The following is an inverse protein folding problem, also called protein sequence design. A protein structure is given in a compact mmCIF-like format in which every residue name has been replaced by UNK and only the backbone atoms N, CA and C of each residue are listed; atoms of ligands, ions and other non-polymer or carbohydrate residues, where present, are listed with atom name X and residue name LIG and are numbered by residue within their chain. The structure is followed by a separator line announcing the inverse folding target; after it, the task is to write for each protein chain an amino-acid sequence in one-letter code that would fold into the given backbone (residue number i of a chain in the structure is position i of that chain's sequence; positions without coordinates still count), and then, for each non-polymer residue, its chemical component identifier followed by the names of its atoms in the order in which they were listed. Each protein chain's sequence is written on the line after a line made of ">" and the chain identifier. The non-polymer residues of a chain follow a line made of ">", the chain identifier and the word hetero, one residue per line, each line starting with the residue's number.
data_IF_735162790900
#
_entry.id   IF_735162790900
#
_cell.length_a   1.000
_cell.length_b   1.000
_cell.length_c   1.000
_cell.angle_alpha   90.00
_cell.angle_beta   90.00
_cell.angle_gamma   90.00
#
_symmetry.space_group_name_H-M   'P 1'
#
loop_
_entity.id
_entity.type
_entity.pdbx_description
1 polymer ?
#
# COMPACT_ATOMS: atom_id res chain seq x y z
N UNK A 1 -28.78 2.61 -1.20
CA UNK A 1 -28.91 1.24 -0.28
C UNK A 1 -28.19 0.67 -0.10
N UNK A 2 -28.17 -0.20 1.06
CA UNK A 2 -27.13 -1.03 1.20
C UNK A 2 -27.89 -2.37 0.68
N UNK A 3 -27.50 -3.11 -0.51
CA UNK A 3 -28.24 -4.06 -0.61
C UNK A 3 -27.74 -5.28 0.32
N UNK A 4 -28.41 -6.61 0.60
CA UNK A 4 -27.90 -7.48 0.56
C UNK A 4 -26.71 -8.38 0.19
N UNK A 5 -26.62 -9.32 0.96
CA UNK A 5 -25.15 -10.27 0.77
C UNK A 5 -25.76 -11.24 -0.50
N UNK A 6 -25.36 -11.12 -1.75
CA UNK A 6 -25.67 -12.64 -2.62
C UNK A 6 -26.62 -11.53 -3.46
N UNK A 7 -27.29 -10.56 -3.38
CA UNK A 7 -27.79 -10.08 -4.17
C UNK A 7 -27.59 -9.10 -5.35
N UNK A 8 -28.13 -8.42 -6.36
CA UNK A 8 -27.42 -7.64 -7.05
C UNK A 8 -27.84 -6.48 -6.69
N UNK A 9 -27.12 -5.39 -7.33
CA UNK A 9 -27.33 -3.93 -7.02
C UNK A 9 -28.24 -3.57 -8.72
N UNK A 10 -29.27 -2.49 -8.72
CA UNK A 10 -29.55 -1.90 -9.72
C UNK A 10 -28.72 -1.92 -10.97
N UNK A 11 -27.40 -1.88 -10.44
CA UNK A 11 -26.75 -1.28 -11.88
C UNK A 11 -26.24 -2.57 -11.74
N UNK A 12 -26.07 -3.30 -13.67
CA UNK A 12 -25.51 -4.84 -13.36
C UNK A 12 -23.91 -4.77 -13.33
N UNK A 13 -23.24 -3.58 -13.55
CA UNK A 13 -21.52 -3.17 -13.40
C UNK A 13 -21.19 -3.64 -12.02
N UNK A 14 -22.11 -3.61 -11.05
CA UNK A 14 -21.86 -4.19 -9.67
C UNK A 14 -21.56 -5.33 -9.47
N UNK A 15 -20.28 -5.36 -8.73
CA UNK A 15 -20.41 -6.99 -8.44
C UNK A 15 -20.91 -7.55 -6.99
N UNK A 16 -22.15 -8.52 -6.90
CA UNK A 16 -22.83 -8.79 -5.75
C UNK A 16 -21.83 -8.85 -4.42
N UNK A 17 -22.55 -8.42 -3.23
CA UNK A 17 -21.44 -8.40 -1.61
C UNK A 17 -21.13 -9.37 -1.33
N UNK A 18 -19.99 -9.77 -1.07
CA UNK A 18 -19.17 -11.33 -0.79
C UNK A 18 -19.36 -11.02 0.34
N UNK A 19 -18.74 -12.33 0.94
CA UNK A 19 -18.33 -11.80 2.52
C UNK A 19 -16.64 -12.04 2.49
N UNK A 20 -16.64 -11.01 3.19
CA UNK A 20 -14.48 -10.91 3.48
C UNK A 20 -13.76 -12.53 3.74
N UNK A 21 -13.00 -13.22 2.89
CA UNK A 21 -12.19 -14.13 3.16
C UNK A 21 -10.97 -13.73 4.42
N UNK A 22 -11.42 -15.14 5.34
CA UNK A 22 -10.86 -14.73 6.63
C UNK A 22 -10.06 -15.90 6.98
N UNK A 23 -9.66 -16.50 6.07
CA UNK A 23 -8.54 -17.85 5.68
C UNK A 23 -7.20 -17.36 6.16
N UNK A 24 -6.80 -18.51 7.17
CA UNK A 24 -4.74 -18.02 7.46
C UNK A 24 -4.24 -17.96 6.33
N UNK A 25 -2.89 -16.94 6.29
CA UNK A 25 -2.22 -17.23 5.16
C UNK A 25 -2.32 -16.13 4.37
N UNK A 26 -1.19 -15.56 3.74
CA UNK A 26 -1.05 -14.23 2.82
C UNK A 26 -2.17 -14.70 1.77
N UNK A 27 -2.55 -13.29 1.53
CA UNK A 27 -3.94 -13.35 0.68
C UNK A 27 -3.40 -12.76 -1.14
N UNK A 28 -4.22 -13.23 -2.00
CA UNK A 28 -4.46 -13.37 -3.43
C UNK A 28 -5.38 -12.45 -3.66
N UNK A 29 -4.93 -11.72 -5.05
CA UNK A 29 -6.77 -10.95 -5.74
C UNK A 29 -7.48 -12.04 -6.41
N UNK A 30 -6.98 -13.36 -6.52
CA UNK A 30 -7.73 -14.47 -6.73
C UNK A 30 -9.03 -15.05 -5.60
N UNK A 31 -8.03 -15.52 -4.28
CA UNK A 31 -8.55 -15.81 -2.77
C UNK A 31 -9.28 -14.73 -2.39
N UNK A 32 -9.85 -13.71 -3.17
CA UNK A 32 -10.68 -12.28 -2.61
C UNK A 32 -9.56 -11.65 -1.34
N UNK A 33 -8.40 -11.38 -1.24
CA UNK A 33 -7.74 -11.35 -0.07
C UNK A 33 -6.56 -9.96 -1.02
N UNK A 34 -7.20 -9.24 -1.39
CA UNK A 34 -5.95 -8.84 -2.26
C UNK A 34 -5.47 -7.65 -1.83
N UNK A 35 -3.76 -8.01 -1.83
CA UNK A 35 -2.57 -7.66 -1.16
C UNK A 35 -2.10 -6.23 -1.69
N UNK A 36 -2.05 -4.97 -0.94
CA UNK A 36 -1.33 -3.97 -1.25
C UNK A 36 0.13 -4.11 -1.04
N UNK A 37 0.47 -3.83 -2.23
CA UNK A 37 2.26 -3.18 -1.82
C UNK A 37 2.63 -1.44 -1.80
N UNK A 38 3.25 -1.20 -0.81
CA UNK A 38 3.58 0.28 -0.77
C UNK A 38 5.26 0.41 -1.00
N UNK A 39 5.31 1.43 -1.69
CA UNK A 39 6.76 2.47 -1.42
C UNK A 39 6.78 3.36 -0.83
N UNK A 40 7.53 3.69 0.30
CA UNK A 40 7.21 5.39 1.27
C UNK A 40 8.78 6.05 0.76
N UNK A 41 8.84 7.27 0.08
CA UNK A 41 10.19 7.98 0.29
C UNK A 41 10.28 8.36 2.11
N UNK A 42 11.58 7.92 2.61
CA UNK A 42 11.60 8.92 3.65
C UNK A 42 11.62 10.51 3.69
N UNK A 43 12.73 10.73 2.87
CA UNK A 43 13.18 12.27 2.57
C UNK A 43 11.36 12.66 1.78
N UNK A 44 11.25 12.14 0.87
CA UNK A 44 10.45 12.65 0.17
C UNK A 44 8.80 13.02 -0.07
N UNK A 45 8.63 11.44 1.57
CA UNK A 45 6.98 12.01 2.33
C UNK A 45 6.12 11.36 0.92
N UNK A 46 6.90 11.02 0.18
CA UNK A 46 5.86 10.69 -0.93
C UNK A 46 5.78 9.03 -1.04
N UNK A 47 4.65 8.44 -1.32
CA UNK A 47 3.76 7.52 -1.42
C UNK A 47 3.19 6.88 -2.35
N UNK A 48 3.71 5.63 -2.80
CA UNK A 48 3.42 5.07 -4.11
C UNK A 48 2.68 3.15 -3.22
N UNK A 49 1.47 3.37 -3.67
CA UNK A 49 0.49 2.37 -3.26
C UNK A 49 -0.34 1.56 -4.18
N UNK A 50 -0.25 0.50 -4.40
CA UNK A 50 -0.68 -0.39 -5.72
C UNK A 50 -1.46 -1.78 -5.13
N UNK A 51 -2.72 -2.03 -5.40
CA UNK A 51 -3.45 -3.42 -5.47
C UNK A 51 -2.56 -4.70 -6.35
N UNK A 52 -1.88 -5.45 -5.68
CA UNK A 52 -1.19 -6.37 -6.32
C UNK A 52 -1.91 -7.83 -6.72
N UNK A 53 -1.50 -8.41 -7.54
CA UNK A 53 -2.08 -9.84 -7.90
C UNK A 53 -1.47 -10.74 -6.25
N UNK A 54 -0.52 -10.70 -6.16
CA UNK A 54 0.00 -11.57 -5.02
C UNK A 54 1.42 -11.07 -4.33
N UNK A 55 1.71 -11.30 -3.41
CA UNK A 55 2.96 -10.78 -2.71
C UNK A 55 4.44 -12.05 -3.07
N UNK A 56 4.95 -12.24 -4.18
CA UNK A 56 5.39 -13.22 -4.56
C UNK A 56 7.03 -12.14 -5.12
N UNK A 57 7.83 -12.15 -5.20
CA UNK A 57 8.96 -11.04 -5.43
C UNK A 57 8.81 -11.15 -7.01
N UNK A 58 8.36 -11.73 -7.63
CA UNK A 58 8.38 -11.31 -9.19
C UNK A 58 7.39 -10.09 -9.23
N UNK A 59 6.36 -10.52 -8.37
CA UNK A 59 5.26 -9.00 -8.09
C UNK A 59 5.65 -7.88 -7.73
N UNK A 60 6.33 -8.18 -6.49
CA UNK A 60 7.01 -6.60 -5.39
C UNK A 60 8.05 -6.04 -5.71
N UNK A 61 9.12 -7.07 -6.43
CA UNK A 61 10.86 -6.46 -6.53
C UNK A 61 10.51 -5.63 -8.06
N UNK A 62 9.73 -5.58 -8.96
CA UNK A 62 9.55 -4.39 -10.16
C UNK A 62 8.78 -3.70 -9.89
N UNK A 63 7.97 -3.25 -8.99
CA UNK A 63 7.55 -2.28 -8.30
C UNK A 63 8.34 -1.66 -7.29
N UNK A 64 8.63 -1.98 -6.62
CA UNK A 64 9.87 -1.59 -5.57
C UNK A 64 10.72 -0.78 -6.51
N UNK A 65 11.28 -1.43 -7.71
CA UNK A 65 12.21 -1.00 -8.38
C UNK A 65 11.71 0.07 -9.44
N UNK A 66 10.39 -0.02 -9.56
CA UNK A 66 9.74 1.06 -10.86
C UNK A 66 10.07 2.31 -10.08
N UNK A 67 9.88 2.23 -8.51
CA UNK A 67 9.30 3.90 -7.90
C UNK A 67 10.26 4.18 -6.82
N UNK A 68 11.79 3.59 -6.91
CA UNK A 68 13.07 3.84 -6.32
C UNK A 68 14.17 4.25 -7.81
N UNK A 69 15.39 5.12 -7.64
CA UNK A 69 16.19 5.71 -8.06
C UNK A 69 16.93 3.84 -7.88
N UNK A 70 17.72 4.25 -8.55
CA UNK A 70 18.92 2.63 -8.88
C UNK A 70 19.57 2.52 -7.92
N UNK A 71 20.15 3.99 -7.30
CA UNK A 71 21.09 4.26 -6.57
C UNK A 71 20.37 4.17 -4.91
N UNK A 72 19.17 3.91 -4.46
CA UNK A 72 18.15 3.85 -3.53
C UNK A 72 18.73 3.05 -2.43
N UNK A 73 18.68 3.57 -0.96
CA UNK A 73 18.53 2.16 -0.33
C UNK A 73 17.00 1.66 -0.02
N UNK A 74 16.82 0.88 -0.02
CA UNK A 74 15.45 -0.08 0.53
C UNK A 74 15.54 -0.11 1.77
N UNK A 75 14.55 -0.09 2.79
CA UNK A 75 14.57 -0.46 4.02
C UNK A 75 13.44 -1.77 3.89
N UNK A 76 13.19 -2.91 4.47
CA UNK A 76 12.52 -4.11 4.78
C UNK A 76 12.23 -4.56 5.60
N UNK A 77 10.84 -5.28 5.65
CA UNK A 77 11.14 -6.55 6.63
C UNK A 77 11.80 -7.53 5.87
N UNK A 78 12.06 -8.83 7.00
CA UNK A 78 12.69 -9.92 6.38
C UNK A 78 11.92 -10.86 5.26
N UNK A 79 11.11 -10.51 4.66
CA UNK A 79 10.02 -11.10 4.00
C UNK A 79 11.13 -11.52 2.69
N UNK A 80 10.88 -12.92 2.52
CA UNK A 80 11.63 -13.46 1.11
C UNK A 80 11.82 -12.95 0.05
N UNK A 81 10.84 -12.23 -0.33
CA UNK A 81 10.09 -12.14 -1.62
C UNK A 81 10.33 -10.53 -1.91
N UNK A 82 11.80 -10.36 -1.19
CA UNK A 82 12.50 -9.32 -1.40
C UNK A 82 14.12 -9.26 -1.45
N UNK A 83 14.38 -10.40 -1.82
CA UNK A 83 15.92 -11.20 -1.77
C UNK A 83 16.23 -10.94 -3.45
N UNK A 84 15.70 -10.66 -4.35
CA UNK A 84 15.92 -10.84 -5.51
C UNK A 84 15.62 -8.97 -5.87
N UNK A 85 15.22 -8.21 -4.82
CA UNK A 85 15.81 -6.76 -5.30
C UNK A 85 16.76 -6.01 -5.84
N UNK A 86 16.78 -5.54 -6.93
CA UNK A 86 18.33 -4.84 -7.56
C UNK A 86 18.02 -3.72 -7.03
N UNK A 87 18.50 -3.37 -5.55
CA UNK A 87 19.18 -2.10 -4.87
C UNK A 87 19.39 -2.67 -3.46
N UNK A 88 20.31 -1.62 -2.94
CA UNK A 88 20.84 -1.64 -1.88
C UNK A 88 19.90 -1.96 -0.74
N UNK A 89 19.41 -2.89 0.11
CA UNK A 89 18.88 -3.64 0.81
C UNK A 89 19.05 -3.72 2.21
N UNK A 90 18.51 -2.67 3.39
CA UNK A 90 18.27 -3.26 4.64
C UNK A 90 17.30 -3.68 5.26
N UNK A 91 17.64 -4.67 5.98
CA UNK A 91 16.11 -5.70 6.49
C UNK A 91 16.35 -5.29 8.27
N UNK A 92 14.96 -5.18 8.48
CA UNK A 92 14.82 -5.07 10.11
C UNK A 92 14.53 -6.72 10.59
N UNK A 93 14.32 -7.53 11.47
CA UNK A 93 13.86 -8.38 11.26
C UNK A 93 12.62 -8.80 12.80
N UNK A 94 11.91 -8.23 12.27
CA UNK A 94 10.59 -8.57 13.31
C UNK A 94 10.35 -10.46 14.06
N UNK A 95 10.73 -11.08 13.83
CA UNK A 95 10.19 -12.25 14.25
C UNK A 95 11.78 -12.33 15.52
N UNK A 96 12.73 -11.45 15.42
CA UNK A 96 14.06 -11.17 16.88
C UNK A 96 13.62 -10.66 17.33
N UNK A 97 12.52 -9.60 17.52
CA UNK A 97 12.01 -8.46 18.26
C UNK A 97 12.99 -7.42 17.63
N UNK A 98 13.75 -7.17 16.35
CA UNK A 98 14.53 -6.05 15.89
C UNK A 98 13.13 -4.97 14.94
N UNK A 99 13.43 -3.76 15.66
CA UNK A 99 12.33 -3.06 15.56
C UNK A 99 13.40 -2.17 14.34
N UNK A 100 14.32 -1.71 14.95
CA UNK A 100 15.23 -0.61 14.28
C UNK A 100 16.89 -1.09 14.96
N UNK A 101 17.45 -0.76 13.80
CA UNK A 101 18.54 -0.77 14.02
C UNK A 101 20.10 -0.16 13.39
N UNK A 102 20.99 0.65 14.69
CA UNK A 102 22.04 1.10 13.78
C UNK A 102 22.87 0.84 12.71
N UNK A 103 23.00 1.13 12.05
CA UNK A 103 24.21 0.26 11.19
C UNK A 103 25.59 0.50 11.26
N UNK A 104 25.93 1.99 11.29
CA UNK A 104 27.04 2.94 11.54
C UNK A 104 27.49 3.20 12.35
N UNK A 105 26.91 3.29 14.17
CA UNK A 105 27.29 3.50 15.23
C UNK A 105 27.08 4.91 15.56
N UNK A 106 26.97 5.60 14.60
CA UNK A 106 26.27 7.27 15.51
C UNK A 106 25.46 7.12 16.69
N UNK A 107 24.09 6.22 17.08
CA UNK A 107 23.67 6.81 17.37
C UNK A 107 22.29 6.71 17.63
N UNK A 108 22.06 6.85 16.03
CA UNK A 108 20.65 7.00 15.43
C UNK A 108 20.26 5.43 14.83
N UNK A 109 18.84 5.24 15.41
CA UNK A 109 18.50 3.68 14.48
C UNK A 109 17.93 4.27 13.29
N UNK A 110 18.63 3.99 12.02
CA UNK A 110 18.08 4.58 10.62
C UNK A 110 17.53 3.01 9.97
N UNK A 111 18.31 2.02 10.17
CA UNK A 111 17.64 1.30 9.44
C UNK A 111 15.97 0.71 10.22
N UNK A 112 15.04 0.70 10.05
CA UNK A 112 13.51 0.62 10.15
C UNK A 112 12.45 0.78 9.29
N UNK A 113 11.17 0.42 9.40
CA UNK A 113 10.03 -0.03 8.47
C UNK A 113 9.31 1.19 8.96
N UNK A 114 8.98 1.87 10.00
CA UNK A 114 8.29 2.58 10.59
C UNK A 114 7.17 3.53 10.10
N UNK A 115 7.76 3.82 8.45
CA UNK A 115 7.54 5.23 7.43
C UNK A 115 6.43 4.11 6.93
N UNK A 116 6.28 2.72 6.45
CA UNK A 116 5.54 1.83 5.67
C UNK A 116 4.35 1.50 6.79
N UNK A 117 4.41 1.19 8.05
CA UNK A 117 3.31 0.99 9.12
C UNK A 117 2.34 2.13 9.04
N UNK A 118 3.46 3.53 9.54
CA UNK A 118 2.49 4.47 9.17
C UNK A 118 1.02 4.38 8.52
N UNK A 119 2.11 4.18 6.95
CA UNK A 119 1.18 4.38 5.61
C UNK A 119 0.33 3.51 6.10
N UNK A 120 0.56 2.43 6.14
CA UNK A 120 -0.62 1.33 6.37
C UNK A 120 -1.52 1.85 7.43
N UNK A 121 -1.53 2.48 8.61
CA UNK A 121 -2.16 2.70 9.45
C UNK A 121 -3.35 3.68 8.55
N UNK A 122 -2.60 4.99 7.63
CA UNK A 122 -3.60 5.95 7.36
C UNK A 122 -4.20 4.87 6.19
N UNK A 123 -3.62 4.59 5.61
CA UNK A 123 -4.23 3.71 4.33
C UNK A 123 -6.25 2.25 5.32
N UNK A 124 -5.67 1.92 6.22
CA UNK A 124 -6.84 1.45 6.76
C UNK A 124 -7.34 2.18 7.69
N UNK A 125 -7.39 3.51 8.22
CA UNK A 125 -7.98 4.52 8.77
C UNK A 125 -9.00 5.08 7.98
N UNK A 126 -8.39 5.33 6.51
CA UNK A 126 -9.04 5.80 5.17
C UNK A 126 -10.09 4.56 4.97
N UNK A 127 -10.33 3.65 4.69
CA UNK A 127 -10.62 2.27 4.40
C UNK A 127 -11.87 2.11 5.58
N UNK A 128 -11.53 2.42 6.63
CA UNK A 128 -12.22 1.71 7.48
C UNK A 128 -13.83 2.58 7.82
N UNK A 129 -14.50 3.63 7.20
CA UNK A 129 -15.50 3.79 7.03
C UNK A 129 -16.70 3.50 6.20
N UNK A 130 -16.08 3.19 4.96
CA UNK A 130 -16.74 2.13 4.17
C UNK A 130 -16.70 0.71 4.18
N UNK A 131 -16.88 0.00 5.65
CA UNK A 131 -17.13 -1.73 6.01
C UNK A 131 -16.71 -2.49 5.49
N UNK A 132 -15.72 -2.32 4.17
CA UNK A 132 -15.42 -3.38 3.29
C UNK A 132 -15.82 -2.90 1.78
N UNK A 133 -14.76 -2.76 1.03
CA UNK A 133 -14.88 -2.38 -0.01
C UNK A 133 -14.21 -3.81 -1.45
N UNK A 134 -15.11 -3.75 -1.88
CA UNK A 134 -15.05 -5.08 -2.91
C UNK A 134 -13.50 -4.98 -3.68
N UNK A 135 -13.46 -5.81 -4.06
CA UNK A 135 -11.54 -5.91 -4.55
C UNK A 135 -11.57 -5.38 -6.70
N UNK A 136 -12.64 -5.25 -6.96
CA UNK A 136 -12.79 -4.05 -7.88
C UNK A 136 -12.98 -2.77 -8.04
N UNK A 137 -13.14 -2.54 -7.09
CA UNK A 137 -12.65 -1.41 -6.43
C UNK A 137 -12.04 -0.40 -5.73
N UNK A 138 -11.07 -1.99 -5.05
CA UNK A 138 -9.81 -1.19 -4.02
C UNK A 138 -9.16 -0.52 -4.96
N UNK A 139 -8.83 -0.76 -5.70
CA UNK A 139 -7.42 0.06 -6.74
C UNK A 139 -8.01 1.77 -7.15
N UNK A 140 -8.94 1.96 -6.81
CA UNK A 140 -9.64 3.19 -6.90
C UNK A 140 -9.41 4.09 -5.45
N UNK A 141 -9.93 3.18 -4.59
CA UNK A 141 -9.78 3.86 -3.25
C UNK A 141 -8.30 4.02 -2.67
N UNK A 142 -7.59 2.90 -3.21
CA UNK A 142 -5.91 3.04 -2.80
C UNK A 142 -5.42 4.50 -4.09
N UNK A 143 -5.80 4.39 -5.17
CA UNK A 143 -5.44 5.71 -6.10
C UNK A 143 -6.15 7.16 -4.93
N UNK A 144 -7.09 7.08 -4.32
CA UNK A 144 -7.39 7.97 -3.73
C UNK A 144 -6.82 8.41 -2.78
N UNK A 145 -6.63 7.51 -2.14
CA UNK A 145 -5.73 7.60 -0.73
C UNK A 145 -4.40 8.36 -0.64
N UNK A 146 -3.41 7.22 -1.90
CA UNK A 146 -2.15 8.28 -2.33
C UNK A 146 -1.90 9.39 -2.87
N UNK A 147 -3.06 9.89 -3.26
CA UNK A 147 -2.99 10.84 -3.95
C UNK A 147 -3.42 11.89 -3.05
N UNK A 148 -4.28 11.53 -1.77
CA UNK A 148 -4.39 12.76 -0.43
C UNK A 148 -3.32 12.68 0.42
N UNK A 149 -2.66 11.69 0.39
CA UNK A 149 -1.25 11.66 1.16
C UNK A 149 0.14 12.41 0.65
N UNK A 150 -0.39 12.66 -0.89
CA UNK A 150 1.01 12.89 -1.70
C UNK A 150 0.56 14.63 -1.94
N UNK A 151 -0.54 14.87 -1.78
CA UNK A 151 -1.18 16.36 -1.87
C UNK A 151 -0.94 17.44 -0.90
N UNK A 152 0.37 17.55 -0.79
CA UNK A 152 0.89 18.53 0.78
C UNK A 152 0.16 20.13 0.34
N UNK A 153 0.19 20.30 -0.50
CA UNK A 153 -0.28 21.85 -1.19
C UNK A 153 -2.21 21.84 -1.31
N UNK A 154 -3.13 22.74 -1.19
CA UNK A 154 -4.40 22.89 -1.82
C UNK A 154 -4.75 24.30 -2.34
N UNK A 155 -4.31 24.97 -3.49
CA UNK A 155 -3.94 26.56 -4.20
C UNK A 155 -5.22 26.31 -4.95
N UNK A 156 -5.83 27.63 -4.74
CA UNK A 156 -6.51 28.30 -5.52
C UNK A 156 -6.61 27.27 -6.69
N UNK A 157 -5.35 27.75 -8.00
CA UNK A 157 -5.37 26.81 -9.04
C UNK A 157 -5.71 25.58 -8.72
N UNK A 158 -5.58 24.72 -7.99
CA UNK A 158 -5.47 23.52 -8.02
C UNK A 158 -6.80 23.17 -7.71
N UNK A 159 -7.46 23.68 -7.01
CA UNK A 159 -9.42 24.09 -6.82
C UNK A 159 -9.83 24.41 -7.93
N UNK A 160 -9.14 25.34 -8.56
CA UNK A 160 -9.60 25.63 -10.28
C UNK A 160 -9.50 24.63 -11.13
N UNK A 161 -8.57 23.78 -10.94
CA UNK A 161 -8.19 22.67 -12.02
C UNK A 161 -9.35 21.24 -11.68
N UNK A 162 -9.73 20.86 -10.52
CA UNK A 162 -10.69 20.33 -10.07
C UNK A 162 -12.00 20.24 -10.99
N UNK A 163 -12.19 21.67 -10.64
CA UNK A 163 -13.77 22.40 -10.76
C UNK A 163 -13.87 22.16 -12.32
N UNK A 164 -12.73 22.71 -13.29
CA UNK A 164 -12.97 23.17 -14.78
C UNK A 164 -13.48 21.51 -15.51
N UNK A 165 -12.82 20.15 -14.64
CA UNK A 165 -12.63 19.03 -15.39
C UNK A 165 -14.01 18.34 -15.38
N UNK A 166 -15.36 19.35 -15.06
CA UNK A 166 -17.00 19.09 -15.42
C UNK A 166 -17.51 19.98 -16.14
#
# INVERSE_FOLDING_TARGET
>A
MRGKKGEWHGNPEDPPRCRANKRRGRGTYANDRPPVCAVIGRQSRQVRMRVVQNTKGSTLCPFVEKFTKANATVYTDEYDSYNRLKRIRHTVCHSQNEWARDDDGDGIREVHVNSNEGGWTGLRNFLRPFRGVHKKYLSGYVAIHEFAVNQKCVSPEFIASIVRLH
#
